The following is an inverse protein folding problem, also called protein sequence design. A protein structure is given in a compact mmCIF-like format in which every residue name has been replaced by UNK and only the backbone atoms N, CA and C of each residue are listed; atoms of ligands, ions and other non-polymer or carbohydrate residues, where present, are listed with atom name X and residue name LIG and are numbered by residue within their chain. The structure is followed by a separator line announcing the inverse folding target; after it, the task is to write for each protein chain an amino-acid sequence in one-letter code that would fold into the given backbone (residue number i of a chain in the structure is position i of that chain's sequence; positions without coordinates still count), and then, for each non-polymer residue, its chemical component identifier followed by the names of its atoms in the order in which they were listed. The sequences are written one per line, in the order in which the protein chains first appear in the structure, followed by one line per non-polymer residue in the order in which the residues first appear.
data_IF_991690857056
#
_entry.id   IF_991690857056
#
_cell.length_a   1.000
_cell.length_b   1.000
_cell.length_c   1.000
_cell.angle_alpha   90.00
_cell.angle_beta   90.00
_cell.angle_gamma   90.00
#
_symmetry.space_group_name_H-M   'P 1'
#
loop_
_entity.id
_entity.type
_entity.pdbx_description
1 polymer ?
#
# COMPACT_ATOMS: atom_id res chain seq x y z
N UNK A 1 11.78 15.30 7.74
CA UNK A 1 11.67 15.66 6.53
C UNK A 1 11.54 14.39 5.66
N UNK A 2 12.11 13.16 6.04
CA UNK A 2 12.03 12.08 5.12
C UNK A 2 10.80 11.45 4.96
N UNK A 3 10.29 10.71 5.99
CA UNK A 3 8.73 10.42 5.91
C UNK A 3 8.19 10.60 4.78
N UNK A 4 7.56 11.34 4.42
CA UNK A 4 6.76 12.24 3.22
C UNK A 4 7.57 12.04 2.14
N UNK A 5 8.38 11.56 1.91
CA UNK A 5 9.40 11.64 0.67
C UNK A 5 9.39 10.41 -0.01
N UNK A 6 9.60 9.27 1.66
CA UNK A 6 9.82 8.32 1.18
C UNK A 6 8.09 7.26 0.76
N UNK A 7 7.39 7.89 1.35
CA UNK A 7 5.71 7.61 1.02
C UNK A 7 5.49 7.89 -0.30
N UNK A 8 5.95 9.36 -1.00
CA UNK A 8 5.51 9.64 -2.54
C UNK A 8 6.33 8.72 -3.58
N UNK A 9 7.80 8.45 -2.73
CA UNK A 9 9.10 7.25 -3.58
C UNK A 9 8.00 5.85 -3.45
N UNK A 10 7.54 5.42 -2.61
CA UNK A 10 6.80 4.10 -2.74
C UNK A 10 5.26 4.17 -3.73
N UNK A 11 4.78 5.37 -3.68
CA UNK A 11 4.10 5.53 -4.27
C UNK A 11 4.03 5.92 -5.70
N UNK A 12 4.82 6.40 -5.82
CA UNK A 12 5.87 6.68 -7.57
C UNK A 12 6.05 5.35 -7.59
N UNK A 13 6.82 4.44 -7.09
CA UNK A 13 7.40 3.23 -7.59
C UNK A 13 6.07 1.98 -7.85
N UNK A 14 4.82 1.98 -7.26
CA UNK A 14 3.63 1.47 -7.26
C UNK A 14 3.14 1.39 -8.35
N UNK A 15 2.83 3.16 -8.86
CA UNK A 15 2.82 3.77 -10.19
C UNK A 15 3.19 2.75 -11.07
N UNK A 16 4.38 2.79 -11.08
CA UNK A 16 5.47 2.55 -11.94
C UNK A 16 5.79 1.47 -12.26
N UNK A 17 5.45 0.42 -11.38
CA UNK A 17 5.29 -1.08 -11.52
C UNK A 17 3.92 -1.04 -12.02
N UNK A 18 2.57 -0.92 -11.78
CA UNK A 18 1.58 -0.97 -12.45
C UNK A 18 1.27 -0.49 -13.95
N UNK A 19 2.29 0.70 -14.05
CA UNK A 19 2.41 1.08 -15.68
C UNK A 19 3.26 -0.18 -16.29
N UNK A 20 4.07 0.01 -15.83
CA UNK A 20 5.12 -1.18 -16.85
C UNK A 20 4.76 -2.53 -16.41
N UNK A 21 3.77 -3.07 -15.99
CA UNK A 21 2.75 -4.10 -15.62
C UNK A 21 1.87 -3.78 -16.81
N UNK A 22 1.30 -3.07 -17.36
CA UNK A 22 0.31 -2.51 -18.34
C UNK A 22 0.85 -2.67 -19.26
N UNK A 23 2.30 -1.76 -19.60
CA UNK A 23 2.57 -1.99 -21.23
C UNK A 23 3.63 -2.91 -21.55
N UNK A 24 3.43 -4.04 -20.84
CA UNK A 24 4.49 -5.54 -20.75
C UNK A 24 3.02 -6.35 -20.91
N UNK A 25 1.69 -6.69 -20.47
CA UNK A 25 1.02 -7.54 -20.25
C UNK A 25 1.65 -8.21 -19.61
N UNK A 26 2.20 -8.02 -18.43
CA UNK A 26 2.79 -8.82 -17.48
C UNK A 26 1.95 -8.70 -15.76
N UNK A 27 0.66 -9.45 -16.47
CA UNK A 27 0.00 -10.09 -15.34
C UNK A 27 0.40 -9.70 -13.56
N UNK A 28 1.65 -10.37 -13.69
CA UNK A 28 2.05 -10.54 -12.33
C UNK A 28 2.28 -9.82 -11.96
N UNK A 29 2.81 -8.28 -12.34
CA UNK A 29 3.87 -6.96 -11.68
C UNK A 29 2.19 -6.21 -11.20
N UNK A 30 0.79 -6.41 -12.46
CA UNK A 30 0.00 -5.82 -11.77
C UNK A 30 -1.25 -6.30 -10.52
N UNK A 31 -0.89 -7.73 -10.49
CA UNK A 31 -1.49 -8.27 -9.34
C UNK A 31 -0.36 -7.77 -8.30
N UNK A 32 0.99 -7.98 -8.13
CA UNK A 32 1.73 -7.74 -6.94
C UNK A 32 1.34 -6.02 -6.77
N UNK A 33 1.27 -5.28 -7.43
CA UNK A 33 0.85 -3.98 -7.32
C UNK A 33 -0.17 -3.63 -6.44
N UNK A 34 -1.57 -4.08 -6.65
CA UNK A 34 -3.05 -3.97 -6.37
C UNK A 34 -2.91 -5.10 -5.13
N UNK A 35 -2.06 -5.83 -4.94
CA UNK A 35 -2.18 -6.69 -3.99
C UNK A 35 -1.56 -6.03 -2.81
N UNK A 36 -0.40 -5.00 -3.03
CA UNK A 36 0.75 -4.67 -2.43
C UNK A 36 -0.36 -3.62 -1.89
N UNK A 37 -1.06 -2.92 -2.49
CA UNK A 37 -2.04 -1.23 -2.04
C UNK A 37 -3.49 -2.12 -1.38
N UNK A 38 -4.24 -3.37 -1.37
CA UNK A 38 -4.81 -4.06 -0.65
C UNK A 38 -4.28 -4.08 0.84
N UNK A 39 -3.18 -4.72 0.64
CA UNK A 39 -2.80 -5.65 1.67
C UNK A 39 -2.08 -3.70 2.48
N UNK A 40 -1.72 -3.03 2.22
CA UNK A 40 -1.60 -1.27 3.05
C UNK A 40 -2.80 -1.24 3.58
N UNK A 41 -3.56 -1.18 2.32
CA UNK A 41 -5.00 -0.73 3.49
C UNK A 41 -5.58 -1.25 4.63
N UNK A 42 -5.50 -2.69 3.85
CA UNK A 42 -6.30 -3.58 4.96
C UNK A 42 -5.18 -3.61 6.49
N UNK A 43 -4.19 -3.57 6.39
CA UNK A 43 -3.15 -2.88 7.69
C UNK A 43 -4.09 -2.20 8.64
N UNK A 44 -3.59 -0.57 7.68
CA UNK A 44 -4.16 0.23 8.07
C UNK A 44 -5.34 0.19 8.62
N UNK A 45 -6.18 -0.02 8.28
CA UNK A 45 -8.13 -0.46 8.48
C UNK A 45 -7.70 -1.30 9.96
N UNK A 46 -7.35 -2.46 10.28
CA UNK A 46 -6.85 -3.30 10.86
C UNK A 46 -5.88 -2.79 12.33
N UNK A 47 -5.02 -2.14 12.08
CA UNK A 47 -4.49 -1.36 12.99
C UNK A 47 -5.40 0.16 13.24
N UNK A 48 -6.16 0.63 12.87
CA UNK A 48 -7.23 1.66 13.71
C UNK A 48 -7.97 0.72 14.43
N UNK A 49 -8.99 -0.25 14.08
CA UNK A 49 -9.61 -0.98 14.69
C UNK A 49 -8.87 -1.40 16.06
N UNK A 50 -7.59 -2.02 16.11
CA UNK A 50 -7.43 -2.10 17.02
C UNK A 50 -6.64 -1.54 18.22
N UNK A 51 -6.29 -0.27 17.54
CA UNK A 51 -5.98 0.86 18.23
C UNK A 51 -7.25 1.35 19.11
N UNK A 52 -8.36 1.26 18.71
CA UNK A 52 -9.84 2.40 18.75
C UNK A 52 -10.19 1.27 19.78
N UNK A 53 -10.11 -0.21 19.99
CA UNK A 53 -10.37 -0.99 21.40
C UNK A 53 -9.29 -1.29 21.69
N UNK A 54 -8.04 -0.89 22.10
CA UNK A 54 -7.28 -1.06 22.84
C UNK A 54 -7.68 0.03 23.82
N UNK A 55 -8.49 1.30 23.12
CA UNK A 55 -8.13 2.69 23.81
C UNK A 55 -9.87 2.72 24.63
N UNK A 56 -10.34 2.06 24.22
CA UNK A 56 -11.56 2.07 24.88
C UNK A 56 -11.39 0.51 26.21
N UNK A 57 -10.80 0.39 26.26
CA UNK A 57 -10.32 -0.72 27.42
C UNK A 57 -8.73 -0.42 28.29
N UNK A 58 -8.93 0.77 28.53
CA UNK A 58 -8.15 1.83 29.19
C UNK A 58 -9.42 2.75 30.20
#
# INVERSE_FOLDING_TARGET
MNDKAENKAEELKGRAKEAVGNATDNEQWQAEGKAEQGKGNLKQAAEKVKDAFKSSKD
#
